data_IF_317533595338
#
_entry.id   IF_317533595338
#
_cell.length_a   1.000
_cell.length_b   1.000
_cell.length_c   1.000
_cell.angle_alpha   90.00
_cell.angle_beta   90.00
_cell.angle_gamma   90.00
#
_symmetry.space_group_name_H-M   'P 1'
#
loop_
_entity.id
_entity.type
_entity.pdbx_description
1 polymer ?
#
# COMPACT_ATOMS: atom_id res chain seq x y z
N UNK A 1 -23.37 -3.37 -41.11
CA UNK A 1 -23.84 -4.70 -40.33
C UNK A 1 -22.16 -6.06 -40.41
N UNK A 2 -21.72 -5.77 -41.61
CA UNK A 2 -19.87 -6.37 -42.04
C UNK A 2 -18.91 -6.24 -41.23
N UNK A 3 -18.98 -4.68 -40.78
CA UNK A 3 -17.58 -3.27 -40.79
C UNK A 3 -18.13 -3.48 -39.14
N UNK A 4 -18.89 -3.30 -38.32
CA UNK A 4 -19.35 -3.41 -37.11
C UNK A 4 -18.99 -4.62 -35.87
N UNK A 5 -19.27 -5.96 -37.22
CA UNK A 5 -18.79 -7.07 -36.54
C UNK A 5 -17.38 -7.33 -37.10
N UNK A 6 -16.49 -6.44 -37.76
CA UNK A 6 -14.69 -7.28 -37.53
C UNK A 6 -14.76 -6.27 -36.48
N UNK A 7 -14.96 -4.68 -36.18
CA UNK A 7 -14.56 -4.56 -35.27
C UNK A 7 -15.09 -4.60 -33.92
N UNK A 8 -16.04 -5.41 -34.14
CA UNK A 8 -16.29 -5.60 -32.18
C UNK A 8 -15.39 -6.81 -31.96
N UNK A 9 -15.00 -7.92 -33.01
CA UNK A 9 -14.35 -8.91 -32.95
C UNK A 9 -12.42 -8.42 -32.41
N UNK A 10 -11.79 -7.04 -33.39
CA UNK A 10 -10.75 -6.65 -32.71
C UNK A 10 -10.68 -5.84 -31.53
N UNK A 11 -11.56 -5.45 -31.14
CA UNK A 11 -12.05 -4.77 -30.07
C UNK A 11 -12.07 -5.90 -28.39
N UNK A 12 -12.66 -7.42 -28.61
CA UNK A 12 -12.43 -8.15 -27.67
C UNK A 12 -11.31 -9.21 -27.78
N UNK A 13 -10.94 -8.82 -29.35
CA UNK A 13 -9.52 -9.45 -29.54
C UNK A 13 -7.88 -9.57 -29.23
N UNK A 14 -8.22 -8.76 -29.78
CA UNK A 14 -6.75 -8.10 -30.00
C UNK A 14 -6.61 -6.77 -28.85
N UNK A 15 -7.74 -6.08 -28.66
CA UNK A 15 -7.78 -5.03 -27.38
C UNK A 15 -8.18 -5.51 -25.89
N UNK A 16 -8.22 -6.48 -25.83
CA UNK A 16 -9.07 -7.63 -24.73
C UNK A 16 -9.91 -6.41 -24.03
N UNK A 17 -11.24 -5.79 -24.88
CA UNK A 17 -12.20 -4.94 -24.13
C UNK A 17 -13.28 -5.83 -23.48
N UNK A 18 -13.47 -6.28 -22.31
CA UNK A 18 -14.40 -6.92 -21.51
C UNK A 18 -16.24 -6.63 -21.14
N UNK A 19 -15.53 -4.90 -21.20
CA UNK A 19 -16.54 -4.36 -20.52
C UNK A 19 -17.51 -3.76 -21.86
N UNK A 20 -18.83 -4.10 -21.68
CA UNK A 20 -20.41 -3.91 -22.74
C UNK A 20 -20.15 -2.57 -23.02
N UNK A 21 -20.36 -1.64 -22.23
CA UNK A 21 -20.15 -0.25 -22.06
C UNK A 21 -19.28 0.72 -23.05
N UNK A 22 -18.08 -0.37 -22.65
CA UNK A 22 -17.09 0.53 -23.50
C UNK A 22 -17.05 0.20 -24.90
N UNK A 23 -17.46 -0.62 -25.29
CA UNK A 23 -17.86 -1.35 -26.86
C UNK A 23 -18.88 -0.87 -27.25
N UNK A 24 -20.06 -0.60 -26.12
CA UNK A 24 -21.30 0.03 -26.59
C UNK A 24 -21.17 2.03 -27.51
N UNK A 25 -19.86 2.42 -25.83
CA UNK A 25 -19.35 3.80 -26.77
C UNK A 25 -18.82 3.81 -27.88
N UNK A 26 -17.64 2.99 -27.98
CA UNK A 26 -16.67 2.83 -29.31
C UNK A 26 -17.76 2.31 -30.81
N UNK A 27 -18.54 1.03 -30.68
CA UNK A 27 -19.32 0.96 -31.96
C UNK A 27 -20.89 2.03 -32.37
N UNK A 28 -20.54 2.88 -31.31
CA UNK A 28 -22.02 3.73 -31.00
C UNK A 28 -23.22 2.91 -31.23
N UNK A 29 -23.45 1.82 -30.60
CA UNK A 29 -24.25 0.87 -31.07
C UNK A 29 -25.57 0.83 -29.40
N UNK A 30 -26.38 0.62 -29.29
CA UNK A 30 -27.40 0.57 -27.95
C UNK A 30 -26.09 -0.73 -27.50
N UNK A 31 -26.71 -1.34 -26.49
CA UNK A 31 -26.18 -2.56 -25.15
C UNK A 31 -27.27 -3.64 -25.76
N UNK A 32 -28.20 -3.56 -26.10
CA UNK A 32 -28.96 -4.62 -26.77
C UNK A 32 -28.14 -5.08 -28.09
N UNK A 33 -28.07 -4.24 -28.75
CA UNK A 33 -27.62 -4.11 -30.35
C UNK A 33 -26.45 -5.21 -30.30
N UNK A 34 -25.87 -4.39 -28.80
CA UNK A 34 -24.23 -5.37 -28.95
C UNK A 34 -24.26 -6.74 -28.62
N UNK A 35 -25.27 -7.17 -27.50
CA UNK A 35 -25.37 -8.10 -26.96
C UNK A 35 -25.96 -9.66 -27.77
N UNK A 36 -26.88 -8.29 -29.09
CA UNK A 36 -27.55 -9.59 -29.76
C UNK A 36 -25.93 -9.48 -31.04
N UNK A 37 -25.10 -8.93 -31.43
CA UNK A 37 -24.35 -8.88 -32.00
C UNK A 37 -22.83 -10.28 -31.53
N UNK A 38 -22.74 -9.71 -30.55
CA UNK A 38 -22.15 -11.26 -29.62
C UNK A 38 -22.70 -12.51 -29.33
N UNK A 39 -24.01 -12.67 -29.37
CA UNK A 39 -24.67 -13.79 -29.02
C UNK A 39 -24.65 -14.50 -30.46
N UNK A 40 -24.98 -13.50 -32.10
CA UNK A 40 -24.74 -14.17 -32.97
C UNK A 40 -23.23 -14.85 -33.72
N UNK A 41 -21.97 -13.93 -32.75
CA UNK A 41 -21.08 -14.08 -33.03
C UNK A 41 -20.50 -15.14 -32.48
N UNK A 42 -20.94 -15.67 -30.81
CA UNK A 42 -20.72 -17.00 -30.41
C UNK A 42 -21.85 -17.97 -30.85
N UNK A 43 -22.92 -18.16 -31.52
CA UNK A 43 -23.18 -19.06 -32.55
C UNK A 43 -22.49 -19.40 -33.73
N UNK A 44 -22.12 -18.57 -34.42
CA UNK A 44 -21.24 -18.85 -35.22
C UNK A 44 -20.13 -19.11 -35.56
N UNK A 45 -19.43 -19.43 -33.82
CA UNK A 45 -18.25 -19.77 -33.80
C UNK A 45 -17.24 -19.00 -33.84
N UNK A 46 -17.32 -17.32 -34.12
CA UNK A 46 -16.51 -16.41 -34.39
C UNK A 46 -15.67 -15.94 -32.92
N UNK A 47 -16.80 -15.53 -32.17
CA UNK A 47 -16.22 -15.68 -30.72
C UNK A 47 -16.03 -16.60 -29.55
N UNK A 48 -15.26 -16.80 -29.05
CA UNK A 48 -15.25 -17.49 -27.91
C UNK A 48 -15.28 -17.18 -26.55
N UNK A 49 -16.46 -17.35 -25.61
CA UNK A 49 -16.42 -16.64 -24.29
C UNK A 49 -17.87 -16.92 -23.58
N UNK A 50 -18.19 -16.23 -22.71
CA UNK A 50 -19.18 -16.20 -22.06
C UNK A 50 -19.74 -14.75 -21.46
N UNK A 51 -20.83 -14.68 -21.80
CA UNK A 51 -20.92 -13.38 -21.01
C UNK A 51 -22.12 -13.30 -19.67
N UNK A 52 -21.65 -12.28 -18.92
CA UNK A 52 -21.98 -12.85 -17.01
C UNK A 52 -23.40 -12.61 -17.52
N UNK A 53 -24.20 -12.52 -15.90
CA UNK A 53 -25.15 -12.93 -15.67
C UNK A 53 -25.79 -11.46 -15.82
N UNK A 54 -25.05 -10.70 -15.33
CA UNK A 54 -25.62 -8.94 -15.48
C UNK A 54 -25.31 -8.40 -16.83
N UNK A 55 -25.25 -9.39 -17.54
CA UNK A 55 -25.20 -8.72 -19.11
C UNK A 55 -24.49 -7.45 -19.24
N UNK A 56 -23.63 -7.18 -18.20
CA UNK A 56 -22.50 -5.86 -18.58
C UNK A 56 -20.88 -6.03 -19.13
N UNK A 57 -20.74 -7.79 -19.09
CA UNK A 57 -19.04 -7.93 -19.15
C UNK A 57 -19.32 -9.42 -20.32
N UNK A 58 -18.31 -9.22 -21.60
CA UNK A 58 -17.75 -10.74 -21.70
C UNK A 58 -16.44 -11.15 -21.31
N UNK A 59 -16.57 -12.11 -21.18
CA UNK A 59 -15.38 -13.16 -20.62
C UNK A 59 -14.82 -14.38 -21.88
N UNK A 60 -13.89 -14.11 -22.35
CA UNK A 60 -13.18 -14.57 -23.30
C UNK A 60 -12.73 -15.44 -22.85
N UNK A 61 -13.57 -17.16 -23.53
CA UNK A 61 -12.55 -18.32 -23.00
C UNK A 61 -10.80 -18.69 -23.05
N UNK A 62 -10.50 -18.21 -24.18
CA UNK A 62 -9.11 -17.96 -24.20
C UNK A 62 -8.40 -16.35 -23.85
N UNK A 63 -7.97 -16.22 -22.70
CA UNK A 63 -7.59 -15.26 -21.80
C UNK A 63 -6.01 -16.32 -21.59
N UNK A 64 -5.11 -15.78 -22.83
CA UNK A 64 -4.00 -16.04 -22.59
C UNK A 64 -3.29 -15.06 -21.31
N UNK A 65 -3.40 -15.60 -20.41
CA UNK A 65 -2.49 -15.55 -19.14
C UNK A 65 -1.27 -14.79 -19.40
N UNK A 66 -0.89 -13.39 -19.37
CA UNK A 66 0.08 -12.93 -19.85
C UNK A 66 0.81 -13.51 -19.12
N UNK A 67 2.21 -14.22 -20.01
CA UNK A 67 3.72 -14.94 -19.24
C UNK A 67 4.00 -13.77 -19.69
N UNK A 68 3.80 -12.57 -18.25
CA UNK A 68 4.52 -11.60 -17.44
C UNK A 68 5.28 -12.94 -16.64
N UNK A 69 6.64 -12.58 -16.78
CA UNK A 69 7.93 -13.45 -15.78
C UNK A 69 7.22 -13.33 -14.50
N UNK A 70 7.15 -14.48 -13.78
CA UNK A 70 6.87 -14.35 -12.60
C UNK A 70 7.77 -14.17 -11.74
N UNK A 71 8.28 -12.17 -11.86
CA UNK A 71 9.12 -11.60 -11.11
C UNK A 71 9.04 -12.55 -9.26
N UNK A 72 9.80 -13.13 -8.98
CA UNK A 72 10.16 -14.09 -7.99
C UNK A 72 10.34 -12.85 -6.93
N UNK A 73 9.09 -12.97 -5.78
CA UNK A 73 8.64 -11.54 -5.00
C UNK A 73 10.20 -12.04 -4.18
N UNK A 74 11.09 -11.55 -3.81
CA UNK A 74 12.09 -11.29 -2.95
C UNK A 74 11.17 -10.98 -1.24
N UNK A 75 10.27 -12.05 -1.14
CA UNK A 75 9.69 -12.10 0.21
C UNK A 75 10.44 -11.60 1.41
N UNK A 76 11.48 -10.78 1.49
CA UNK A 76 12.23 -10.01 2.42
C UNK A 76 11.53 -8.49 2.72
N UNK A 77 10.98 -8.74 4.15
CA UNK A 77 10.14 -7.79 4.91
C UNK A 77 11.02 -6.48 4.41
N UNK A 78 9.77 -5.43 4.03
CA UNK A 78 10.67 -4.30 3.28
C UNK A 78 11.36 -3.55 4.25
N UNK A 79 12.33 -2.77 4.14
CA UNK A 79 13.33 -2.11 4.88
C UNK A 79 13.05 -1.73 6.51
N UNK A 80 11.66 -0.82 6.29
CA UNK A 80 11.54 0.04 6.73
C UNK A 80 10.48 -1.13 8.39
N UNK A 81 10.09 -2.34 8.36
CA UNK A 81 9.91 -3.46 8.88
C UNK A 81 10.97 -3.92 10.16
N UNK A 82 12.39 -3.48 9.47
CA UNK A 82 13.27 -3.96 10.11
C UNK A 82 14.32 -3.09 10.81
N UNK A 83 13.46 -1.70 11.28
CA UNK A 83 13.88 -0.90 12.13
C UNK A 83 14.27 -1.35 13.92
N UNK A 84 15.26 -1.40 14.56
CA UNK A 84 15.57 -1.83 15.77
C UNK A 84 15.54 -0.04 16.86
N UNK A 85 14.49 -0.43 17.75
CA UNK A 85 14.08 0.28 18.73
C UNK A 85 14.89 0.07 20.04
N UNK A 86 15.23 -0.69 19.88
CA UNK A 86 16.08 -1.28 20.95
C UNK A 86 17.22 -0.37 21.44
N UNK A 87 18.51 0.70 20.88
CA UNK A 87 19.16 1.53 21.39
C UNK A 87 18.40 2.71 21.83
N UNK A 88 17.69 3.45 21.03
CA UNK A 88 16.90 4.39 22.24
C UNK A 88 16.04 3.88 23.09
N UNK A 89 15.14 3.29 23.30
CA UNK A 89 14.62 2.52 24.52
C UNK A 89 15.40 2.96 25.62
N UNK A 90 16.73 1.60 25.41
CA UNK A 90 17.73 1.86 26.55
C UNK A 90 18.15 3.37 27.07
N UNK A 91 18.60 3.94 26.15
CA UNK A 91 18.94 5.30 26.21
C UNK A 91 17.78 6.36 26.87
N UNK A 92 16.19 5.69 26.80
CA UNK A 92 15.66 6.66 27.35
C UNK A 92 15.60 6.11 28.56
N UNK A 93 15.57 4.96 28.62
CA UNK A 93 15.64 4.22 30.05
C UNK A 93 16.69 5.21 31.35
N UNK A 94 17.85 5.01 30.68
CA UNK A 94 19.12 5.84 31.37
C UNK A 94 18.69 6.83 31.72
N UNK A 95 18.34 7.99 30.60
CA UNK A 95 17.90 9.25 30.96
C UNK A 95 16.52 9.39 31.85
N UNK A 96 15.72 8.45 31.90
CA UNK A 96 14.83 8.54 33.12
C UNK A 96 15.75 8.38 34.63
N UNK A 97 16.14 7.17 34.76
CA UNK A 97 16.79 6.73 36.00
C UNK A 97 17.29 7.93 36.19
N UNK A 98 18.22 8.36 35.37
CA UNK A 98 19.56 9.93 35.91
C UNK A 98 17.84 11.08 36.19
N UNK A 99 17.44 11.28 35.27
CA UNK A 99 16.18 12.03 36.02
C UNK A 99 15.74 12.24 37.38
N UNK A 100 15.01 10.52 37.42
CA UNK A 100 14.22 10.66 38.67
C UNK A 100 15.32 10.39 40.21
N UNK A 101 16.34 9.98 39.80
CA UNK A 101 17.85 10.14 40.83
C UNK A 101 17.89 12.21 41.38
N UNK A 102 17.74 12.83 40.39
CA UNK A 102 18.01 14.12 40.37
C UNK A 102 16.56 14.70 41.23
N UNK A 103 15.59 14.38 40.43
CA UNK A 103 14.22 14.53 41.45
C UNK A 103 14.61 13.97 42.71
N UNK A 104 14.91 13.02 43.51
CA UNK A 104 14.84 12.25 44.68
C UNK A 104 16.11 13.16 46.02
N UNK A 105 17.22 13.55 44.93
CA UNK A 105 17.85 14.35 45.40
C UNK A 105 17.57 15.51 45.62
N UNK A 106 16.72 16.17 44.70
CA UNK A 106 16.16 17.57 44.93
C UNK A 106 15.23 17.47 46.37
N UNK A 107 14.31 16.69 46.42
CA UNK A 107 13.21 16.63 47.54
C UNK A 107 14.16 16.08 48.49
N UNK A 108 15.42 16.08 48.95
CA UNK A 108 15.99 16.23 50.20
C UNK A 108 17.11 16.93 50.18
N UNK A 109 17.68 18.24 49.33
CA UNK A 109 18.10 18.96 49.46
C UNK A 109 17.81 20.19 50.63
N UNK A 110 18.98 20.08 51.52
CA UNK A 110 18.81 20.72 52.46
C UNK A 110 19.62 22.14 52.22
N UNK A 111 20.49 22.45 51.26
CA UNK A 111 21.28 23.89 51.13
C UNK A 111 21.00 24.04 48.83
N UNK A 112 21.38 24.97 49.08
CA UNK A 112 21.39 25.83 47.66
C UNK A 112 22.23 24.84 46.65
N UNK A 113 23.46 24.00 47.40
CA UNK A 113 24.47 23.87 46.51
C UNK A 113 23.90 22.67 45.96
N UNK A 114 23.60 21.47 46.92
CA UNK A 114 22.51 20.54 46.64
C UNK A 114 21.81 20.23 45.60
N UNK A 115 20.74 21.66 45.81
CA UNK A 115 19.49 22.32 44.83
C UNK A 115 20.55 22.13 43.66
N UNK A 116 21.31 23.32 43.28
CA UNK A 116 22.02 23.00 41.98
C UNK A 116 22.16 21.90 41.22
N UNK A 117 23.08 20.70 42.22
CA UNK A 117 23.55 19.73 42.23
C UNK A 117 22.49 18.85 40.95
N UNK A 118 21.00 18.70 41.81
CA UNK A 118 20.12 18.33 41.69
C UNK A 118 19.56 19.00 40.34
N UNK A 119 19.39 19.77 40.49
CA UNK A 119 18.72 21.04 38.71
C UNK A 119 19.49 20.13 37.82
N UNK A 120 21.02 20.27 38.16
CA UNK A 120 22.12 19.56 36.93
C UNK A 120 21.94 18.23 36.63
N UNK A 121 21.67 17.70 37.40
CA UNK A 121 21.05 15.77 37.36
C UNK A 121 19.93 16.03 36.15
N UNK A 122 18.64 16.29 36.79
CA UNK A 122 17.49 16.51 36.01
C UNK A 122 17.67 16.82 34.79
N UNK A 123 18.34 18.36 34.48
CA UNK A 123 18.42 18.55 32.88
C UNK A 123 19.31 17.61 32.17
N UNK A 124 20.37 16.70 33.13
CA UNK A 124 21.24 15.61 32.03
C UNK A 124 20.01 14.59 31.57
N UNK A 125 19.30 14.20 32.65
CA UNK A 125 18.31 13.13 32.21
C UNK A 125 17.54 13.77 31.18
N UNK A 126 16.88 14.99 31.51
CA UNK A 126 15.97 15.36 30.50
C UNK A 126 16.52 15.51 29.14
N UNK A 127 17.64 15.91 28.81
CA UNK A 127 18.23 15.95 27.74
C UNK A 127 19.24 14.33 26.52
N UNK A 128 19.27 13.38 28.26
CA UNK A 128 19.51 12.10 27.86
C UNK A 128 18.31 11.72 27.04
N UNK A 129 16.83 11.37 27.70
CA UNK A 129 15.86 10.95 26.99
C UNK A 129 15.17 11.80 26.06
N UNK A 130 15.30 13.19 25.63
CA UNK A 130 15.21 14.00 24.72
C UNK A 130 15.96 12.77 23.33
N UNK A 131 17.46 13.24 23.10
CA UNK A 131 17.91 12.13 22.79
C UNK A 131 17.70 11.29 22.46
N UNK A 132 17.26 9.85 23.30
CA UNK A 132 16.50 9.02 23.06
C UNK A 132 15.62 8.46 22.21
N UNK A 133 14.65 9.55 22.39
CA UNK A 133 13.15 10.14 21.61
C UNK A 133 13.83 10.22 20.47
N UNK A 134 14.86 11.14 20.42
CA UNK A 134 14.90 11.36 18.58
C UNK A 134 15.17 10.76 17.54
N UNK A 135 16.09 9.50 18.71
CA UNK A 135 16.52 8.70 17.88
C UNK A 135 15.07 7.75 17.27
N UNK A 136 14.20 6.99 18.04
CA UNK A 136 13.22 6.09 17.99
C UNK A 136 12.55 7.02 16.68
N UNK A 137 12.67 8.41 17.08
CA UNK A 137 11.63 9.58 16.02
C UNK A 137 12.15 9.24 14.54
N UNK A 138 13.14 9.23 14.21
CA UNK A 138 13.91 8.80 13.17
C UNK A 138 13.85 7.69 12.34
N UNK A 139 12.51 7.20 12.80
CA UNK A 139 12.24 6.15 11.33
C UNK A 139 12.22 6.99 10.13
N UNK A 140 12.55 6.12 9.14
CA UNK A 140 12.73 6.03 8.00
C UNK A 140 11.06 5.91 7.40
N UNK A 141 10.50 7.05 7.11
CA UNK A 141 9.01 6.58 6.37
C UNK A 141 9.31 6.30 5.15
N UNK A 142 8.70 5.05 4.57
CA UNK A 142 8.61 4.76 3.17
C UNK A 142 8.67 5.48 2.48
N UNK A 143 9.41 5.75 1.61
CA UNK A 143 9.31 6.93 -0.38
C UNK A 143 8.48 5.63 -1.30
#
# INVERSE_FOLDING_TARGET
MLEKKDELIHLIMDENVSAIQTIVEELSLSSDEVIELISKLLETGELKGTLAEDGQRFFKSDVKLSEAPSIERDDAPPSFMTFNTRPGRVTIIIGVIVFIGGVIVNAFAGDMVVQNFAALLMLIGLLITISGLYCISRRETPS
#
